data_IF_243897590004
#
_entry.id   IF_243897590004
#
_cell.length_a   1.000
_cell.length_b   1.000
_cell.length_c   1.000
_cell.angle_alpha   90.00
_cell.angle_beta   90.00
_cell.angle_gamma   90.00
#
_symmetry.space_group_name_H-M   'P 1'
#
loop_
_entity.id
_entity.type
_entity.pdbx_description
1 polymer ?
#
# COMPACT_ATOMS: atom_id res chain seq x y z
N UNK A 1 -10.51 2.50 -3.82
CA UNK A 1 -10.65 3.33 -5.00
C UNK A 1 -10.81 2.28 -6.43
N UNK A 2 -11.59 2.54 -6.96
CA UNK A 2 -12.10 1.85 -8.08
C UNK A 2 -10.90 2.09 -9.40
N UNK A 3 -10.07 1.31 -10.06
CA UNK A 3 -8.98 1.66 -10.89
C UNK A 3 -9.08 2.86 -11.45
N UNK A 4 -10.29 3.57 -12.04
CA UNK A 4 -10.42 4.41 -13.45
C UNK A 4 -10.23 5.56 -12.89
N UNK A 5 -9.65 6.17 -11.54
CA UNK A 5 -9.33 7.66 -11.23
C UNK A 5 -7.62 7.30 -11.47
N UNK A 6 -7.25 6.37 -10.88
CA UNK A 6 -5.85 6.41 -11.24
C UNK A 6 -5.29 6.71 -12.85
N UNK A 7 -4.36 7.67 -13.17
CA UNK A 7 -3.88 8.09 -14.78
C UNK A 7 -2.63 7.05 -14.73
N UNK A 8 -2.40 6.17 -15.44
CA UNK A 8 -1.17 5.92 -15.49
C UNK A 8 -0.29 6.38 -16.73
N UNK A 9 0.01 7.42 -16.63
CA UNK A 9 1.21 8.31 -17.22
C UNK A 9 1.62 7.25 -18.29
N UNK A 10 2.78 6.74 -18.37
CA UNK A 10 3.32 5.70 -19.22
C UNK A 10 2.49 4.95 -20.22
N UNK A 11 1.29 4.97 -19.42
CA UNK A 11 0.09 4.21 -20.40
C UNK A 11 -0.23 4.99 -21.52
N UNK A 12 -0.73 6.06 -20.96
CA UNK A 12 -1.39 7.11 -21.79
C UNK A 12 -0.36 8.11 -21.93
N UNK A 13 0.35 8.30 -22.20
CA UNK A 13 1.65 8.47 -23.22
C UNK A 13 1.29 7.58 -24.21
N UNK A 14 2.01 6.13 -23.79
CA UNK A 14 2.08 5.54 -25.52
C UNK A 14 0.90 5.63 -26.20
N UNK A 15 -0.31 6.03 -25.81
CA UNK A 15 -1.83 5.68 -26.14
C UNK A 15 -1.82 7.31 -27.23
N UNK A 16 -1.08 8.23 -26.72
CA UNK A 16 -1.22 9.57 -27.33
C UNK A 16 -0.11 9.66 -28.31
N UNK A 17 0.97 8.88 -27.99
CA UNK A 17 1.90 9.01 -29.38
C UNK A 17 1.52 8.59 -30.53
N UNK A 18 1.59 9.30 -31.34
CA UNK A 18 1.36 7.95 -32.96
C UNK A 18 2.66 7.06 -33.11
N UNK A 19 2.30 5.76 -33.67
CA UNK A 19 3.27 5.06 -33.65
C UNK A 19 4.49 5.29 -34.43
N UNK A 20 4.62 6.51 -35.61
CA UNK A 20 5.74 6.49 -35.85
C UNK A 20 7.06 7.65 -34.97
N UNK A 21 6.32 7.85 -33.86
CA UNK A 21 6.89 9.04 -32.61
C UNK A 21 7.18 8.37 -31.60
N UNK A 22 7.22 6.94 -31.48
CA UNK A 22 7.19 6.07 -30.27
C UNK A 22 8.83 5.78 -30.27
N UNK A 23 9.56 6.38 -30.01
CA UNK A 23 11.09 6.35 -30.16
C UNK A 23 11.74 6.53 -29.05
N UNK A 24 12.01 5.73 -28.12
CA UNK A 24 12.68 6.57 -26.61
C UNK A 24 12.84 7.47 -26.76
N UNK A 25 13.71 8.46 -27.24
CA UNK A 25 14.19 9.78 -27.03
C UNK A 25 12.71 10.99 -26.80
N UNK A 26 12.04 10.74 -27.57
CA UNK A 26 10.88 11.68 -27.68
C UNK A 26 10.17 11.29 -26.74
N UNK A 27 9.54 9.96 -25.82
CA UNK A 27 8.98 9.81 -25.19
C UNK A 27 9.74 9.69 -24.06
N UNK A 28 11.18 10.29 -23.51
CA UNK A 28 12.06 10.99 -22.12
C UNK A 28 11.75 12.08 -22.46
N UNK A 29 11.74 13.06 -23.80
CA UNK A 29 11.23 14.31 -23.48
C UNK A 29 9.94 14.52 -23.37
N UNK A 30 9.08 14.22 -23.94
CA UNK A 30 7.72 14.32 -23.37
C UNK A 30 7.50 13.62 -21.68
N UNK A 31 8.16 13.01 -20.93
CA UNK A 31 8.20 12.86 -19.56
C UNK A 31 8.79 13.87 -19.17
N UNK A 32 9.86 14.34 -19.53
CA UNK A 32 10.49 15.78 -18.42
C UNK A 32 9.55 16.64 -19.35
N UNK A 33 8.44 17.15 -20.10
CA UNK A 33 7.41 18.22 -20.09
C UNK A 33 6.19 18.03 -19.29
N UNK A 34 5.95 16.47 -18.65
CA UNK A 34 4.53 16.15 -18.05
C UNK A 34 4.79 15.93 -16.86
N UNK A 35 6.24 15.80 -16.16
CA UNK A 35 6.31 16.22 -14.79
C UNK A 35 5.81 17.53 -14.16
N UNK A 36 5.59 18.79 -14.32
CA UNK A 36 4.81 19.88 -13.70
C UNK A 36 3.47 18.91 -13.71
N UNK A 37 3.04 18.55 -14.79
CA UNK A 37 1.19 18.31 -14.80
C UNK A 37 1.28 16.88 -14.06
N UNK A 38 2.09 15.89 -13.72
CA UNK A 38 2.20 14.59 -12.75
C UNK A 38 1.97 15.29 -11.49
N UNK A 39 2.78 16.36 -11.25
CA UNK A 39 3.04 16.99 -9.50
C UNK A 39 2.03 17.33 -9.19
N UNK A 40 0.90 18.40 -10.13
CA UNK A 40 -0.27 19.03 -10.00
C UNK A 40 -0.98 17.69 -9.88
N UNK A 41 -0.78 17.02 -10.77
CA UNK A 41 -2.20 15.95 -10.60
C UNK A 41 -2.31 14.66 -9.20
N UNK A 42 -0.96 14.33 -8.71
CA UNK A 42 -0.53 13.94 -7.51
C UNK A 42 -0.80 14.76 -6.91
N UNK A 43 -0.74 16.16 -6.69
CA UNK A 43 -1.02 17.26 -5.19
C UNK A 43 -3.05 17.38 -5.19
N UNK A 44 -3.04 17.25 -6.63
CA UNK A 44 -5.13 17.33 -6.50
C UNK A 44 -5.37 16.13 -6.22
N UNK A 45 -4.75 14.84 -6.67
CA UNK A 45 -5.59 13.91 -6.36
C UNK A 45 -5.42 13.45 -4.60
N UNK A 46 -4.55 14.01 -3.77
CA UNK A 46 -4.05 13.32 -2.68
C UNK A 46 -5.29 14.22 -1.88
N UNK A 47 -5.36 15.80 -2.56
CA UNK A 47 -6.55 16.72 -1.86
C UNK A 47 -7.72 16.24 -2.07
N UNK A 48 -7.94 15.49 -3.38
CA UNK A 48 -9.39 14.89 -3.10
C UNK A 48 -9.61 13.52 -2.49
N UNK A 49 -8.99 12.80 -2.38
CA UNK A 49 -8.89 11.68 -1.45
C UNK A 49 -9.17 12.05 -0.13
N UNK A 50 -8.32 13.32 0.41
CA UNK A 50 -8.49 13.45 1.96
C UNK A 50 -9.52 14.33 2.23
N UNK A 51 -10.44 13.56 2.62
CA UNK A 51 -12.12 14.41 2.90
C UNK A 51 -11.48 15.28 3.95
N UNK A 52 -12.53 16.32 4.07
CA UNK A 52 -12.25 16.89 5.34
C UNK A 52 -12.68 16.51 6.75
N UNK A 53 -13.45 15.41 6.67
CA UNK A 53 -13.57 14.97 7.68
C UNK A 53 -12.13 14.04 8.41
N UNK A 54 -11.35 13.97 7.07
CA UNK A 54 -10.07 12.67 7.81
C UNK A 54 -9.13 13.87 8.16
N UNK A 55 -8.96 14.77 7.55
CA UNK A 55 -8.21 16.26 7.91
C UNK A 55 -8.47 16.85 9.57
N UNK A 56 -9.73 16.75 9.34
CA UNK A 56 -10.17 17.04 10.55
C UNK A 56 -9.54 16.51 12.09
N UNK A 57 -10.15 14.85 11.57
CA UNK A 57 -9.67 13.80 12.40
C UNK A 57 -7.94 13.77 12.90
N UNK A 58 -7.41 13.90 11.44
CA UNK A 58 -5.87 14.09 11.75
C UNK A 58 -5.36 14.77 13.01
N UNK A 59 -5.89 16.19 12.60
CA UNK A 59 -5.81 17.83 13.01
C UNK A 59 -6.04 17.43 14.75
N UNK A 60 -7.77 16.50 15.32
CA UNK A 60 -7.51 16.45 16.61
C UNK A 60 -7.00 15.66 16.90
N UNK A 61 -6.62 14.37 16.76
CA UNK A 61 -5.19 13.32 17.21
C UNK A 61 -4.10 14.38 17.05
N UNK A 62 -3.40 15.36 16.85
CA UNK A 62 -1.96 15.77 16.40
C UNK A 62 -2.64 16.94 18.09
N UNK A 63 -3.72 17.45 17.73
CA UNK A 63 -3.64 18.82 18.74
C UNK A 63 -3.48 17.73 20.29
N UNK A 64 -4.48 16.56 20.05
CA UNK A 64 -4.63 15.91 21.44
C UNK A 64 -3.26 15.61 22.06
N UNK A 65 -2.49 14.37 21.18
CA UNK A 65 -1.52 13.49 21.27
C UNK A 65 0.07 14.02 21.14
N UNK A 66 0.23 15.54 20.33
CA UNK A 66 1.46 15.95 19.80
C UNK A 66 1.22 17.59 19.97
N UNK A 67 0.74 18.21 20.80
CA UNK A 67 0.73 19.14 21.18
C UNK A 67 2.47 19.84 20.77
N UNK A 68 3.29 19.76 20.74
CA UNK A 68 4.36 20.31 20.39
C UNK A 68 4.39 20.65 18.62
N UNK A 69 4.30 19.56 17.89
CA UNK A 69 4.35 19.94 16.71
C UNK A 69 2.57 20.20 15.96
N UNK A 70 2.88 21.59 15.19
CA UNK A 70 1.81 22.16 14.26
C UNK A 70 1.38 21.42 13.19
N UNK A 71 -0.27 21.00 13.15
CA UNK A 71 -0.38 20.03 12.21
C UNK A 71 -0.79 21.01 11.23
N UNK A 72 0.02 20.82 9.72
CA UNK A 72 -0.23 21.22 8.71
C UNK A 72 -1.29 20.05 7.21
N UNK A 73 -2.31 20.44 6.65
CA UNK A 73 -3.27 19.77 6.34
C UNK A 73 -2.71 19.56 4.82
N UNK A 74 -2.01 20.48 4.23
CA UNK A 74 -1.41 20.50 2.54
C UNK A 74 -0.14 19.25 2.51
N UNK A 75 0.41 19.13 3.81
CA UNK A 75 1.83 18.02 3.73
C UNK A 75 1.25 16.59 3.20
N UNK A 76 2.41 16.04 2.84
CA UNK A 76 2.36 14.84 2.11
C UNK A 76 2.26 13.30 3.11
N UNK A 77 1.84 12.67 2.51
CA UNK A 77 2.08 11.84 3.83
C UNK A 77 3.80 11.05 4.11
N UNK A 78 4.54 11.31 3.30
CA UNK A 78 5.90 11.32 3.72
C UNK A 78 6.54 12.53 4.46
N UNK A 79 5.87 13.88 3.93
CA UNK A 79 6.33 14.91 5.31
C UNK A 79 6.30 14.43 6.14
N UNK A 80 4.69 14.38 6.68
CA UNK A 80 3.65 14.10 7.82
C UNK A 80 4.50 12.62 8.01
N UNK A 81 4.88 11.97 7.98
CA UNK A 81 6.14 10.72 8.66
C UNK A 81 7.13 11.77 9.04
N UNK A 82 8.25 11.94 7.98
CA UNK A 82 9.27 12.84 8.37
C UNK A 82 8.99 13.85 9.63
N UNK A 83 7.95 14.76 9.50
CA UNK A 83 7.43 15.79 11.15
C UNK A 83 7.09 14.68 12.09
N UNK A 84 7.20 13.01 12.40
CA UNK A 84 5.99 12.52 13.29
C UNK A 84 4.82 12.78 13.46
N UNK A 85 3.85 13.52 12.31
CA UNK A 85 2.34 13.37 12.96
C UNK A 85 2.03 12.19 13.37
N UNK A 86 0.62 12.59 13.48
CA UNK A 86 -0.27 11.04 13.44
C UNK A 86 -0.78 11.37 12.45
N UNK A 87 -1.30 10.69 11.12
CA UNK A 87 -1.94 10.40 9.85
C UNK A 87 -3.04 9.13 9.98
N UNK A 88 -3.48 9.52 8.83
CA UNK A 88 -4.49 8.27 8.52
C UNK A 88 -4.68 7.66 7.24
N UNK A 89 -4.36 6.36 6.60
CA UNK A 89 -4.35 5.90 5.28
C UNK A 89 -5.80 5.37 5.04
N UNK A 90 -6.06 5.40 3.83
CA UNK A 90 -7.46 4.62 3.72
C UNK A 90 -6.59 3.07 3.38
N UNK A 91 -7.19 1.75 3.86
CA UNK A 91 -6.68 0.50 3.46
C UNK A 91 -7.49 0.27 2.40
N UNK A 92 -6.67 0.19 1.36
CA UNK A 92 -6.72 -0.52 0.04
C UNK A 92 -7.49 -1.80 -0.08
N UNK A 93 -8.16 -2.21 -0.03
CA UNK A 93 -8.70 -3.72 0.04
C UNK A 93 -8.06 -4.32 -1.05
N UNK A 94 -7.20 -5.37 -0.60
CA UNK A 94 -7.02 -6.36 -1.97
C UNK A 94 -7.99 -6.82 -3.04
N UNK A 95 -7.72 -6.62 -4.25
CA UNK A 95 -9.10 -7.26 -5.14
C UNK A 95 -8.54 -8.83 -5.26
N UNK A 96 -9.32 -9.51 -4.77
CA UNK A 96 -9.59 -10.96 -5.32
C UNK A 96 -9.11 -10.59 -6.52
N UNK A 97 -7.98 -11.45 -7.28
CA UNK A 97 -7.20 -11.85 -8.68
C UNK A 97 -7.62 -13.34 -8.92
N UNK A 98 -8.10 -13.51 -9.64
CA UNK A 98 -8.33 -15.28 -10.11
C UNK A 98 -7.24 -15.39 -10.86
N UNK A 99 -6.16 -15.92 -10.37
CA UNK A 99 -5.49 -16.76 -11.45
C UNK A 99 -5.81 -17.80 -12.27
N UNK A 100 -6.58 -17.60 -13.36
CA UNK A 100 -6.74 -18.15 -14.75
C UNK A 100 -6.23 -17.53 -16.15
N UNK A 101 -4.55 -17.88 -16.46
CA UNK A 101 -5.13 -17.65 -17.89
C UNK A 101 -5.20 -19.08 -18.68
N UNK A 102 -5.59 -18.67 -19.50
CA UNK A 102 -5.83 -19.69 -20.56
C UNK A 102 -4.55 -20.06 -21.42
N UNK A 103 -3.33 -19.58 -21.37
CA UNK A 103 -1.97 -19.51 -21.99
C UNK A 103 -1.12 -19.90 -21.21
N UNK A 104 -1.56 -21.27 -20.43
CA UNK A 104 -0.51 -21.25 -19.30
C UNK A 104 0.02 -23.12 -19.97
N UNK A 105 0.22 -23.40 -20.73
CA UNK A 105 1.06 -24.58 -21.66
C UNK A 105 2.28 -24.53 -22.05
N UNK A 106 3.24 -25.25 -22.01
CA UNK A 106 4.38 -25.30 -22.79
C UNK A 106 4.49 -26.98 -22.97
N UNK A 107 4.99 -26.99 -23.74
CA UNK A 107 5.60 -28.26 -24.01
C UNK A 107 7.53 -28.33 -23.93
N UNK A 108 7.77 -29.30 -22.83
CA UNK A 108 9.49 -28.93 -22.52
C UNK A 108 10.12 -30.00 -23.13
N UNK A 109 11.17 -28.96 -24.07
CA UNK A 109 11.98 -29.83 -24.38
C UNK A 109 12.66 -31.01 -23.49
N UNK A 110 12.62 -32.36 -23.97
CA UNK A 110 13.51 -33.18 -23.49
C UNK A 110 14.28 -34.30 -24.15
N UNK A 111 15.64 -34.14 -23.83
CA UNK A 111 16.82 -34.59 -24.57
C UNK A 111 16.70 -36.35 -24.01
N UNK A 112 16.40 -36.92 -25.61
CA UNK A 112 17.23 -38.33 -25.42
C UNK A 112 18.62 -38.79 -25.05
N UNK A 113 18.54 -40.18 -24.77
CA UNK A 113 19.68 -40.53 -24.67
C UNK A 113 20.25 -40.75 -25.90
N UNK A 114 20.72 -40.43 -27.12
CA UNK A 114 20.95 -39.86 -28.36
C UNK A 114 21.05 -38.64 -28.52
N UNK A 115 21.18 -37.81 -27.62
CA UNK A 115 21.36 -36.59 -27.51
C UNK A 115 20.77 -35.91 -28.46
N UNK A 116 19.37 -36.03 -29.03
CA UNK A 116 18.21 -35.16 -30.05
C UNK A 116 17.39 -34.91 -28.66
N UNK A 117 16.95 -33.43 -28.89
CA UNK A 117 15.89 -32.76 -28.49
C UNK A 117 14.28 -32.84 -28.97
N UNK A 118 13.49 -33.05 -28.17
CA UNK A 118 12.03 -33.57 -28.31
C UNK A 118 10.98 -32.92 -27.60
N UNK A 119 10.17 -31.96 -28.38
CA UNK A 119 9.58 -31.55 -27.45
C UNK A 119 8.62 -32.32 -26.57
N UNK A 120 8.73 -32.32 -25.10
CA UNK A 120 7.59 -33.05 -24.16
C UNK A 120 6.12 -33.43 -24.33
N UNK A 121 5.49 -33.94 -23.50
CA UNK A 121 4.05 -33.64 -23.11
C UNK A 121 3.82 -32.20 -22.59
N UNK A 122 2.40 -31.41 -22.71
CA UNK A 122 2.28 -30.62 -22.54
C UNK A 122 2.14 -30.38 -21.23
N UNK A 123 2.46 -29.48 -20.94
CA UNK A 123 2.96 -29.31 -18.90
C UNK A 123 2.40 -27.69 -18.78
N UNK A 124 2.14 -27.87 -16.95
CA UNK A 124 1.29 -26.70 -16.40
C UNK A 124 2.63 -26.02 -15.85
N UNK A 125 3.37 -24.82 -16.37
CA UNK A 125 4.04 -24.18 -15.44
C UNK A 125 3.80 -23.93 -13.65
N UNK A 126 4.69 -24.66 -12.84
CA UNK A 126 4.69 -25.05 -11.28
C UNK A 126 4.79 -23.56 -10.62
N UNK A 127 3.87 -23.03 -10.33
CA UNK A 127 3.74 -21.52 -9.47
C UNK A 127 4.44 -22.40 -8.21
N UNK A 128 5.64 -21.27 -7.72
CA UNK A 128 6.70 -21.67 -7.43
C UNK A 128 5.98 -20.77 -6.34
N UNK A 129 5.35 -21.76 -5.10
CA UNK A 129 4.79 -20.92 -4.20
C UNK A 129 6.10 -20.82 -3.10
N UNK A 130 6.55 -19.35 -2.64
CA UNK A 130 7.56 -19.31 -1.98
C UNK A 130 6.93 -19.31 -0.50
N UNK A 131 7.55 -20.03 0.29
CA UNK A 131 7.01 -19.54 2.12
C UNK A 131 7.51 -18.47 2.40
N UNK A 132 7.62 -17.78 3.40
CA UNK A 132 7.93 -16.27 4.35
C UNK A 132 9.73 -16.82 4.42
N UNK A 133 9.94 -17.77 5.07
CA UNK A 133 11.64 -17.85 4.98
C UNK A 133 12.47 -18.18 3.93
N UNK A 134 11.49 -18.12 2.29
CA UNK A 134 12.55 -18.80 1.07
C UNK A 134 12.63 -16.88 0.50
N UNK A 135 11.84 -16.04 0.83
CA UNK A 135 11.54 -15.01 0.00
C UNK A 135 13.06 -14.18 0.74
N UNK A 136 13.96 -14.22 0.47
CA UNK A 136 15.26 -13.28 0.70
C UNK A 136 15.72 -12.56 -0.90
N UNK A 137 14.95 -12.56 -2.13
CA UNK A 137 15.47 -11.98 -3.30
C UNK A 137 14.03 -10.87 -3.67
N UNK A 138 14.65 -9.37 -3.33
CA UNK A 138 13.91 -8.17 -3.76
C UNK A 138 12.73 -8.38 -4.65
N UNK A 139 13.37 -8.49 -5.72
CA UNK A 139 13.02 -8.59 -7.61
C UNK A 139 11.66 -8.98 -7.50
N UNK A 140 11.05 -10.26 -6.68
CA UNK A 140 9.67 -10.88 -6.99
C UNK A 140 8.71 -10.35 -5.81
N UNK A 141 7.46 -9.28 -6.48
CA UNK A 141 6.22 -8.13 -5.91
C UNK A 141 6.08 -9.89 -5.63
N UNK A 142 5.30 -10.31 -4.19
CA UNK A 142 4.82 -11.02 -3.46
C UNK A 142 3.21 -10.87 -4.20
N UNK A 143 2.79 -11.94 -4.58
CA UNK A 143 1.63 -12.35 -5.34
C UNK A 143 1.20 -13.38 -3.99
N UNK A 144 0.12 -12.85 -2.72
CA UNK A 144 -0.72 -13.33 -1.67
C UNK A 144 -1.93 -13.98 -2.47
N UNK A 145 -1.73 -15.09 -2.19
CA UNK A 145 -3.07 -16.22 -2.94
C UNK A 145 -3.96 -15.90 -1.45
N UNK A 146 -4.90 -15.03 -1.61
CA UNK A 146 -5.81 -14.88 -0.36
C UNK A 146 -6.89 -16.20 -1.15
N UNK A 147 -7.28 -17.12 0.16
CA UNK A 147 -8.24 -17.92 0.18
C UNK A 147 -9.70 -17.36 0.50
N UNK A 148 -10.36 -18.04 -0.37
CA UNK A 148 -11.95 -17.19 -0.07
C UNK A 148 -12.81 -17.26 1.17
N UNK A 149 -12.59 -18.11 2.04
CA UNK A 149 -12.43 -18.24 3.65
C UNK A 149 -11.80 -17.17 4.18
N UNK A 150 -10.47 -16.59 4.13
CA UNK A 150 -9.88 -15.29 4.50
C UNK A 150 -10.44 -14.11 3.96
N UNK A 151 -10.52 -13.75 2.58
CA UNK A 151 -11.60 -12.66 2.41
C UNK A 151 -12.72 -12.59 2.91
N UNK A 152 -13.90 -13.46 3.28
CA UNK A 152 -14.65 -13.45 4.44
C UNK A 152 -14.63 -13.34 5.64
N UNK A 153 -13.74 -14.20 6.60
CA UNK A 153 -13.25 -14.15 8.07
C UNK A 153 -12.64 -12.79 8.22
N UNK A 154 -11.64 -12.45 7.50
CA UNK A 154 -10.70 -11.23 7.87
C UNK A 154 -11.05 -10.07 7.85
N UNK A 155 -11.93 -9.41 9.02
CA UNK A 155 -12.48 -8.39 8.58
C UNK A 155 -11.11 -7.03 8.37
N UNK A 156 -11.04 -6.60 7.15
CA UNK A 156 -10.02 -5.69 6.53
C UNK A 156 -10.34 -4.59 7.64
N UNK A 157 -9.63 -3.38 8.48
CA UNK A 157 -9.86 -2.10 8.85
C UNK A 157 -10.15 -1.46 7.42
N UNK A 158 -11.13 -0.58 7.48
CA UNK A 158 -11.44 0.48 6.69
C UNK A 158 -10.49 1.36 6.28
N UNK A 159 -9.53 2.24 7.57
CA UNK A 159 -8.78 3.09 7.71
C UNK A 159 -7.38 2.65 8.35
N UNK A 160 -6.17 3.19 8.21
CA UNK A 160 -5.21 2.71 9.45
C UNK A 160 -4.88 4.00 10.02
N UNK A 161 -4.54 4.20 10.86
CA UNK A 161 -3.88 5.07 11.73
C UNK A 161 -2.76 5.11 12.14
N UNK A 162 -2.12 5.78 11.65
CA UNK A 162 -0.09 5.88 11.95
C UNK A 162 0.02 6.52 13.04
N UNK A 163 0.52 5.89 14.11
CA UNK A 163 1.37 7.25 15.37
C UNK A 163 2.53 6.79 15.31
N UNK A 164 3.17 7.94 15.51
CA UNK A 164 5.29 7.91 15.49
C UNK A 164 5.47 7.15 16.79
N UNK A 165 6.56 6.20 16.52
CA UNK A 165 7.30 5.49 18.23
C UNK A 165 7.37 6.31 18.97
N UNK A 166 7.88 7.59 18.71
CA UNK A 166 8.49 8.66 19.49
C UNK A 166 7.18 8.82 20.63
N UNK A 167 5.99 9.06 20.31
CA UNK A 167 4.62 9.04 21.18
C UNK A 167 4.52 8.04 21.96
N UNK A 168 4.65 6.88 21.44
CA UNK A 168 4.51 5.44 22.42
C UNK A 168 6.01 5.49 23.36
N UNK A 169 7.13 6.10 23.09
CA UNK A 169 8.49 5.80 23.94
C UNK A 169 7.48 6.71 25.10
N UNK A 170 7.44 8.26 25.31
CA UNK A 170 7.05 8.76 25.65
C UNK A 170 5.82 8.89 26.50
N UNK A 171 5.19 7.92 26.16
CA UNK A 171 4.15 7.14 27.01
C UNK A 171 2.74 8.30 27.09
N UNK A 172 2.97 8.61 26.41
CA UNK A 172 1.20 9.61 25.66
C UNK A 172 -0.05 8.62 25.21
N UNK A 173 0.46 7.80 24.34
CA UNK A 173 -0.17 6.96 23.87
C UNK A 173 0.28 5.14 24.52
N UNK A 174 -0.56 4.82 25.54
CA UNK A 174 -0.37 3.59 26.23
C UNK A 174 -0.68 2.81 25.60
N UNK A 175 0.46 1.85 24.72
CA UNK A 175 0.05 0.31 23.86
C UNK A 175 0.23 -0.62 24.72
N UNK A 176 -0.32 -1.80 24.42
CA UNK A 176 -0.82 -2.87 25.33
C UNK A 176 0.56 -3.80 24.34
N UNK A 177 1.54 -4.49 25.32
CA UNK A 177 2.41 -4.96 24.68
C UNK A 177 2.20 -6.92 23.91
N UNK A 178 2.04 -6.80 22.42
CA UNK A 178 2.17 -8.40 22.06
C UNK A 178 3.16 -9.31 22.38
N UNK A 179 2.49 -10.24 22.64
CA UNK A 179 2.89 -11.23 22.92
C UNK A 179 4.57 -11.58 23.54
N UNK A 180 5.31 -11.07 22.54
CA UNK A 180 6.76 -11.29 22.50
C UNK A 180 7.47 -9.67 22.84
N UNK A 181 6.72 -8.53 23.89
CA UNK A 181 7.18 -7.46 24.06
C UNK A 181 8.36 -6.15 23.06
N UNK A 182 7.85 -6.79 21.70
CA UNK A 182 8.59 -6.11 20.68
C UNK A 182 7.39 -5.59 20.32
N UNK A 183 7.11 -4.62 19.76
CA UNK A 183 6.42 -4.05 18.58
C UNK A 183 7.16 -3.96 17.42
N UNK A 184 6.31 -5.29 16.41
CA UNK A 184 6.76 -5.45 15.02
C UNK A 184 6.34 -4.37 14.16
N UNK A 185 6.78 -3.78 13.38
CA UNK A 185 6.48 -2.56 12.53
C UNK A 185 5.39 -2.88 11.61
N UNK A 186 5.22 -4.10 11.17
CA UNK A 186 4.42 -4.59 10.17
C UNK A 186 3.07 -5.61 10.82
N UNK A 187 3.01 -5.41 11.88
CA UNK A 187 1.76 -5.91 12.88
C UNK A 187 0.70 -4.83 13.45
N UNK A 188 -0.33 -4.61 13.87
CA UNK A 188 -1.01 -3.94 14.54
C UNK A 188 -1.06 -3.93 15.33
N UNK A 189 -1.47 -2.71 16.12
CA UNK A 189 -0.88 -2.35 17.55
C UNK A 189 -1.96 -1.88 18.65
N UNK A 190 -2.12 -2.49 19.50
CA UNK A 190 -3.70 -2.75 20.44
C UNK A 190 -3.26 -1.11 21.09
N UNK A 191 -3.72 -0.04 21.17
CA UNK A 191 -3.65 1.30 21.92
C UNK A 191 -4.47 0.93 23.26
N UNK A 192 -3.90 1.40 24.31
CA UNK A 192 -5.33 1.02 25.36
C UNK A 192 -5.77 2.23 26.25
N UNK A 193 -5.51 3.62 25.52
CA UNK A 193 -6.33 4.64 26.07
C UNK A 193 -7.81 5.03 25.13
N UNK A 194 -8.51 4.91 26.74
CA UNK A 194 -10.14 4.59 26.38
C UNK A 194 -10.04 6.07 25.40
N UNK A 195 -9.45 7.02 25.61
CA UNK A 195 -9.95 8.59 24.98
C UNK A 195 -9.66 8.52 23.36
N UNK A 196 -8.46 8.35 23.09
CA UNK A 196 -8.10 7.45 21.74
C UNK A 196 -9.15 6.83 21.20
N UNK A 197 -9.42 5.94 21.87
CA UNK A 197 -10.94 4.96 21.09
C UNK A 197 -12.13 6.00 21.10
N UNK A 198 -12.22 6.52 22.26
CA UNK A 198 -13.61 7.55 22.21
C UNK A 198 -13.82 8.49 20.88
N UNK A 199 -12.40 9.23 20.56
CA UNK A 199 -12.16 10.45 19.87
C UNK A 199 -12.43 9.44 18.14
N UNK A 200 -11.53 8.59 18.39
CA UNK A 200 -11.84 7.62 16.62
C UNK A 200 -13.11 7.48 16.97
N UNK A 201 -14.14 7.01 17.71
CA UNK A 201 -14.91 6.41 17.45
C UNK A 201 -16.26 7.63 17.14
N UNK A 202 -16.11 8.70 17.65
CA UNK A 202 -16.97 9.87 17.70
C UNK A 202 -17.50 10.68 16.07
N UNK A 203 -15.72 10.53 15.83
CA UNK A 203 -15.46 11.21 14.27
C UNK A 203 -15.17 10.64 13.06
N UNK A 204 -15.17 8.97 13.46
CA UNK A 204 -15.31 7.48 12.21
C UNK A 204 -16.84 8.24 11.78
N UNK A 205 -17.10 7.68 10.77
CA UNK A 205 -18.24 7.62 9.90
C UNK A 205 -19.01 6.14 10.51
N UNK A 206 -20.13 6.35 11.05
CA UNK A 206 -21.02 5.19 11.27
C UNK A 206 -20.42 4.27 10.35
N UNK A 207 -20.37 3.03 11.29
CA UNK A 207 -19.87 1.64 10.35
C UNK A 207 -18.25 1.49 9.99
N UNK A 208 -17.60 2.14 9.97
CA UNK A 208 -16.18 2.29 9.78
C UNK A 208 -15.17 1.75 11.13
N UNK A 209 -14.62 0.75 9.83
CA UNK A 209 -13.86 -0.38 11.03
C UNK A 209 -12.19 0.71 10.86
N UNK A 210 -11.16 0.39 12.01
CA UNK A 210 -10.03 1.13 12.16
C UNK A 210 -8.86 0.13 12.61
N UNK A 211 -7.65 0.36 12.33
CA UNK A 211 -5.99 -0.46 13.09
C UNK A 211 -5.57 0.94 13.36
N UNK A 212 -4.88 0.79 14.14
CA UNK A 212 -3.38 1.43 14.56
C UNK A 212 -2.12 0.41 14.21
N UNK A 213 -1.21 1.53 13.45
CA UNK A 213 0.27 0.98 13.34
C UNK A 213 1.02 2.14 13.85
N UNK A 214 2.16 1.52 14.20
CA UNK A 214 3.56 2.25 14.66
C UNK A 214 4.37 2.89 13.56
N UNK A 215 5.25 3.58 13.30
CA UNK A 215 5.85 4.09 12.44
C UNK A 215 7.51 4.69 12.99
N UNK A 216 8.41 4.66 12.17
CA UNK A 216 9.86 5.31 12.27
C UNK A 216 9.83 6.12 11.30
N UNK A 217 10.43 7.65 11.32
CA UNK A 217 10.77 8.17 10.01
C UNK A 217 11.67 7.94 9.08
N UNK A 218 12.76 6.44 9.59
CA UNK A 218 13.92 6.18 8.84
C UNK A 218 13.45 5.17 8.03
N UNK A 219 12.21 4.50 7.93
CA UNK A 219 11.65 3.37 6.84
C UNK A 219 10.70 4.20 5.49
#
# INVERSE_FOLDING_TARGET
MNKYTVLKWEKLLLWLIPPILRKKTHLDWLNVLLTPLHTIYEETLYKMQHTGQVIYLEKILNDAYNPTKNYNPNLSTEQKRLEELIYIDESVRPTIQYVYLHKEYYEPRIKLPDGTLVDGPLMIPQLKIFTHAEYKNRNNKPVYLAHRKDYTTIAYANFRVFIPENLIANKTIVVQPNKDGTVQKTEPIKVANMEFHNLLNFYKLAGKSYETYSYSPED
#
